data_IF_594024591117
#
_entry.id   IF_594024591117
#
_cell.length_a   1.000
_cell.length_b   1.000
_cell.length_c   1.000
_cell.angle_alpha   90.00
_cell.angle_beta   90.00
_cell.angle_gamma   90.00
#
_symmetry.space_group_name_H-M   'P 1'
#
loop_
_entity.id
_entity.type
_entity.pdbx_description
1 polymer ?
#
# COMPACT_ATOMS: atom_id res chain seq x y z
N UNK A 1 -34.41 11.66 2.84
CA UNK A 1 -33.39 13.29 3.04
C UNK A 1 -31.78 13.07 1.90
N UNK A 2 -31.95 13.22 1.07
CA UNK A 2 -30.68 13.18 0.53
C UNK A 2 -29.67 14.23 1.15
N UNK A 3 -28.48 13.57 1.78
CA UNK A 3 -27.93 14.89 2.57
C UNK A 3 -26.42 15.35 1.29
N UNK A 4 -26.55 16.36 0.27
CA UNK A 4 -26.29 17.47 -0.54
C UNK A 4 -24.67 17.52 0.02
N UNK A 5 -24.06 17.07 0.78
CA UNK A 5 -22.70 17.22 1.41
C UNK A 5 -21.24 16.67 1.28
N UNK A 6 -21.32 15.37 0.32
CA UNK A 6 -20.26 14.18 0.04
C UNK A 6 -19.91 15.03 -1.31
N UNK A 7 -18.76 15.52 -0.86
CA UNK A 7 -17.16 16.27 -2.15
C UNK A 7 -17.57 15.53 -3.01
N UNK A 8 -18.06 15.73 -4.48
CA UNK A 8 -18.18 14.74 -5.33
C UNK A 8 -16.63 14.81 -6.39
N UNK A 9 -15.62 15.54 -5.39
CA UNK A 9 -14.19 14.68 -6.05
C UNK A 9 -13.78 13.91 -4.81
N UNK A 10 -14.45 13.16 -3.87
CA UNK A 10 -13.76 12.49 -2.57
C UNK A 10 -12.81 11.69 -3.27
N UNK A 11 -11.61 11.64 -3.24
CA UNK A 11 -10.38 10.75 -3.60
C UNK A 11 -11.08 9.29 -2.71
N UNK A 12 -10.13 8.45 -3.34
CA UNK A 12 -10.71 7.09 -2.67
C UNK A 12 -9.20 6.64 -2.08
N UNK A 13 -9.17 5.72 -0.85
CA UNK A 13 -7.98 5.07 -0.89
C UNK A 13 -8.42 4.01 -0.04
N UNK A 14 -6.83 3.09 -0.69
CA UNK A 14 -7.09 1.65 -0.47
C UNK A 14 -5.83 1.36 -0.01
N UNK A 15 -5.31 0.07 0.94
CA UNK A 15 -3.90 -0.28 1.57
C UNK A 15 -3.57 -1.59 0.53
N UNK A 16 -2.22 -1.83 -0.15
CA UNK A 16 -1.87 -2.67 -1.41
C UNK A 16 -0.50 -2.89 -0.48
N UNK A 17 -0.66 -4.63 0.03
CA UNK A 17 0.10 -5.21 0.41
C UNK A 17 0.79 -6.26 -0.72
N UNK A 18 2.11 -6.08 -0.92
CA UNK A 18 2.79 -6.77 -2.01
C UNK A 18 3.79 -7.77 -1.36
N UNK A 19 3.84 -9.37 -1.75
CA UNK A 19 5.30 -9.95 -1.63
C UNK A 19 6.79 -9.15 -2.01
N UNK A 20 7.56 -9.58 -1.49
CA UNK A 20 8.58 -9.75 -2.38
C UNK A 20 8.70 -10.15 -3.42
N UNK A 21 7.78 -10.95 -4.38
CA UNK A 21 8.33 -11.67 -5.55
C UNK A 21 7.38 -10.76 -6.34
N UNK A 22 6.63 -9.58 -6.00
CA UNK A 22 5.88 -8.75 -6.55
C UNK A 22 4.26 -9.40 -6.77
N UNK A 23 3.67 -10.44 -6.00
CA UNK A 23 2.41 -10.90 -6.10
C UNK A 23 1.86 -9.85 -5.58
N UNK A 24 0.34 -9.59 -5.52
CA UNK A 24 -0.65 -8.52 -4.66
C UNK A 24 -0.67 -9.88 -3.92
N UNK A 25 -0.18 -9.72 -2.27
CA UNK A 25 -0.82 -10.35 -1.25
C UNK A 25 -2.14 -10.16 -0.49
N UNK A 26 -2.50 -8.77 -0.43
CA UNK A 26 -3.65 -8.38 0.34
C UNK A 26 -3.84 -7.04 -0.44
N UNK A 27 -5.46 -6.69 -0.05
CA UNK A 27 -5.82 -5.47 -0.69
C UNK A 27 -6.74 -5.28 0.69
N UNK A 28 -6.94 -3.63 0.82
CA UNK A 28 -8.09 -3.48 1.75
C UNK A 28 -9.50 -3.56 1.41
N UNK A 29 -10.17 -3.36 2.12
CA UNK A 29 -11.23 -2.28 1.97
C UNK A 29 -10.79 -0.72 1.91
N UNK A 30 -11.89 -0.17 0.70
CA UNK A 30 -11.78 1.08 0.21
C UNK A 30 -12.07 2.34 1.55
N UNK A 31 -11.46 3.05 1.35
CA UNK A 31 -11.71 3.96 2.58
C UNK A 31 -11.89 5.41 1.54
N UNK A 32 -12.16 7.03 1.93
CA UNK A 32 -12.48 8.27 2.02
C UNK A 32 -11.08 8.85 2.09
N UNK A 33 -10.59 9.61 1.64
CA UNK A 33 -9.15 10.08 1.22
C UNK A 33 -8.88 10.87 2.15
N UNK A 34 -9.61 11.29 3.51
CA UNK A 34 -9.24 11.83 4.55
C UNK A 34 -8.96 10.77 5.35
N UNK A 35 -8.85 9.40 5.58
CA UNK A 35 -8.62 8.77 6.35
C UNK A 35 -6.94 8.39 6.68
N UNK A 36 -6.13 8.38 7.78
CA UNK A 36 -4.51 7.59 7.70
C UNK A 36 -4.15 6.58 7.49
N UNK A 37 -3.02 7.01 6.54
CA UNK A 37 -2.54 5.68 6.49
C UNK A 37 -2.07 4.41 7.61
N UNK A 38 -1.64 5.22 9.07
CA UNK A 38 -1.95 4.34 10.26
C UNK A 38 -3.65 3.86 10.05
N UNK A 39 -4.56 4.76 9.92
CA UNK A 39 -6.00 3.84 10.49
C UNK A 39 -6.67 3.30 9.32
N UNK A 40 -5.62 3.28 8.33
CA UNK A 40 -6.13 2.24 7.19
C UNK A 40 -5.23 1.03 7.57
N UNK A 41 -4.18 0.93 8.33
CA UNK A 41 -3.19 0.10 8.49
C UNK A 41 -3.97 -0.97 9.44
N UNK A 42 -4.47 -0.19 10.76
CA UNK A 42 -4.86 -0.96 11.73
C UNK A 42 -6.84 -1.22 11.01
N UNK A 43 -7.40 -0.59 10.62
CA UNK A 43 -8.64 -1.20 10.18
C UNK A 43 -8.88 -2.20 9.23
N UNK A 44 -8.31 -2.24 8.24
CA UNK A 44 -7.70 -3.07 7.54
C UNK A 44 -7.50 -4.86 7.50
N UNK A 45 -7.04 -4.71 8.99
CA UNK A 45 -6.94 -6.32 9.69
C UNK A 45 -5.19 -6.76 9.21
N UNK A 46 -4.66 -5.54 8.54
CA UNK A 46 -3.40 -6.06 7.88
C UNK A 46 -2.70 -6.62 9.42
N UNK A 47 -2.74 -5.61 10.34
CA UNK A 47 -1.34 -5.63 11.41
C UNK A 47 -2.03 -7.29 12.02
N UNK A 48 -3.17 -7.59 12.12
CA UNK A 48 -3.69 -9.03 12.60
C UNK A 48 -3.05 -9.76 11.93
N UNK A 49 -2.69 -9.96 10.21
CA UNK A 49 -2.14 -11.15 9.57
C UNK A 49 -0.66 -11.00 9.83
N UNK A 50 -0.39 -10.20 10.62
CA UNK A 50 1.66 -10.20 10.44
C UNK A 50 1.93 -11.15 11.97
N UNK A 51 2.92 -11.62 11.64
CA UNK A 51 3.67 -12.77 12.54
C UNK A 51 5.03 -12.11 13.13
N UNK A 52 5.29 -12.72 14.23
CA UNK A 52 6.49 -12.46 15.07
C UNK A 52 7.78 -12.47 14.10
N UNK A 53 8.37 -11.50 13.41
CA UNK A 53 9.69 -11.94 12.88
C UNK A 53 9.17 -11.66 11.31
N UNK A 54 8.44 -10.92 11.30
CA UNK A 54 7.87 -10.60 9.36
C UNK A 54 8.79 -9.16 9.59
N UNK A 55 9.14 -9.00 8.23
CA UNK A 55 9.59 -7.66 8.06
C UNK A 55 8.32 -6.66 6.99
N UNK A 56 8.38 -5.44 7.77
CA UNK A 56 7.05 -4.63 6.94
C UNK A 56 8.23 -3.62 5.73
N UNK A 57 8.26 -3.19 4.85
CA UNK A 57 8.46 -2.21 3.88
C UNK A 57 7.32 -1.01 3.51
N UNK A 58 7.46 -0.21 3.97
CA UNK A 58 6.94 0.86 4.26
C UNK A 58 7.28 2.45 3.57
N UNK A 59 6.41 3.42 3.25
CA UNK A 59 6.95 5.29 2.57
C UNK A 59 7.39 5.20 3.67
N UNK A 60 8.12 6.40 4.07
CA UNK A 60 8.17 7.33 5.43
C UNK A 60 6.91 7.92 6.02
N UNK A 61 6.12 8.63 5.45
CA UNK A 61 4.87 8.87 5.58
C UNK A 61 4.14 7.62 6.49
N UNK A 62 4.33 6.37 6.49
CA UNK A 62 3.64 5.58 7.10
C UNK A 62 4.29 5.41 8.79
N UNK A 63 3.28 6.10 9.61
CA UNK A 63 3.50 6.14 10.90
C UNK A 63 2.92 4.65 11.71
N UNK A 64 3.57 3.64 11.67
CA UNK A 64 2.87 2.00 12.18
C UNK A 64 3.88 1.24 12.71
N UNK A 65 5.19 2.42 13.56
CA UNK A 65 6.22 1.54 13.78
C UNK A 65 5.65 1.23 15.00
N UNK A 66 4.72 1.86 16.09
CA UNK A 66 4.21 1.30 17.21
C UNK A 66 3.38 0.21 17.46
N UNK A 67 2.43 0.28 15.96
CA UNK A 67 1.85 -0.88 16.30
C UNK A 67 2.41 -2.40 15.93
N UNK A 68 3.48 -2.39 14.81
CA UNK A 68 4.50 -3.29 14.26
C UNK A 68 5.24 -3.69 15.69
N UNK A 69 5.70 -2.61 16.47
CA UNK A 69 6.83 -3.36 17.71
C UNK A 69 5.81 -3.81 18.72
N UNK A 70 4.40 -3.85 18.82
CA UNK A 70 3.29 -4.16 19.59
C UNK A 70 3.64 -6.14 19.36
N UNK A 71 3.41 -6.14 18.46
CA UNK A 71 3.53 -7.60 17.35
C UNK A 71 4.72 -8.54 17.02
N UNK A 72 6.23 -7.99 17.61
CA UNK A 72 7.68 -8.36 17.37
C UNK A 72 7.57 -8.09 15.75
N UNK A 73 6.81 -7.30 15.24
CA UNK A 73 7.33 -6.75 13.41
C UNK A 73 7.97 -6.11 12.95
N UNK A 74 9.04 -6.34 12.53
CA UNK A 74 10.17 -5.27 12.12
C UNK A 74 9.56 -4.44 10.84
N UNK A 75 9.70 -2.77 11.07
CA UNK A 75 9.28 -2.01 10.25
C UNK A 75 10.95 -1.71 9.48
N UNK A 76 11.06 -1.15 8.34
CA UNK A 76 12.18 -1.14 7.19
C UNK A 76 11.59 -0.05 6.99
N UNK A 77 11.89 1.44 7.28
CA UNK A 77 11.56 2.63 6.55
C UNK A 77 13.15 3.08 5.56
N UNK A 78 12.87 2.52 4.40
CA UNK A 78 13.95 3.44 3.55
C UNK A 78 14.96 4.50 4.26
N UNK A 79 16.31 4.78 4.63
CA UNK A 79 16.88 5.12 5.25
C UNK A 79 17.23 6.49 4.62
N UNK A 80 17.11 7.45 4.64
CA UNK A 80 17.82 8.66 4.31
C UNK A 80 18.87 9.05 4.83
N UNK A 81 19.65 9.83 4.46
CA UNK A 81 21.09 10.69 5.24
C UNK A 81 20.39 10.86 6.44
N UNK A 82 20.21 10.61 7.93
CA UNK A 82 19.55 11.45 8.82
C UNK A 82 20.89 12.70 9.22
N UNK A 83 21.06 13.96 8.52
CA UNK A 83 21.88 14.61 8.94
C UNK A 83 23.38 14.42 8.05
N UNK A 84 23.25 13.42 7.61
CA UNK A 84 24.89 12.37 7.10
C UNK A 84 25.33 13.23 5.72
N UNK A 85 26.49 12.89 5.63
CA UNK A 85 26.77 13.14 4.13
C UNK A 85 26.78 11.97 3.47
N UNK A 86 26.74 11.00 3.98
CA UNK A 86 27.26 9.47 3.29
C UNK A 86 26.28 8.41 3.91
N UNK A 87 26.23 7.09 3.19
CA UNK A 87 25.39 5.86 4.16
C UNK A 87 26.78 5.15 4.12
N UNK A 88 26.66 4.25 4.95
CA UNK A 88 27.83 3.31 4.93
C UNK A 88 28.22 2.73 4.02
N UNK A 89 28.78 1.21 3.37
CA UNK A 89 28.39 0.56 2.22
C UNK A 89 27.28 -0.43 2.04
N UNK A 90 27.44 -0.59 3.66
CA UNK A 90 25.85 -2.16 3.98
C UNK A 90 24.55 -0.97 3.96
N UNK A 91 24.97 -0.08 4.94
CA UNK A 91 23.52 0.75 4.25
C UNK A 91 23.14 1.05 2.92
N UNK A 92 23.80 0.86 1.93
CA UNK A 92 23.89 1.74 0.70
C UNK A 92 23.49 0.50 0.28
N UNK A 93 23.79 -0.69 0.25
CA UNK A 93 23.63 -2.13 0.06
C UNK A 93 22.10 -2.63 0.15
N UNK A 94 21.81 -2.48 1.73
CA UNK A 94 20.52 -2.25 2.17
C UNK A 94 19.65 -1.83 1.03
N UNK A 95 19.67 -0.17 1.45
CA UNK A 95 19.13 0.67 0.59
C UNK A 95 18.89 0.45 -0.98
N UNK A 96 20.12 -0.09 -1.26
CA UNK A 96 19.67 -0.77 -2.90
C UNK A 96 18.64 -1.36 -3.29
N UNK A 97 18.98 -2.92 -2.83
CA UNK A 97 17.79 -4.10 -2.43
C UNK A 97 16.42 -3.50 -1.86
N UNK A 98 16.19 -2.93 -0.45
CA UNK A 98 14.65 -2.28 -0.65
C UNK A 98 14.08 -1.19 -1.92
N UNK A 99 15.12 -0.67 -1.97
CA UNK A 99 14.43 0.38 -3.64
C UNK A 99 14.02 -0.57 -4.47
N UNK A 100 14.52 -1.57 -4.91
CA UNK A 100 14.48 -2.71 -5.99
C UNK A 100 13.23 -3.27 -5.76
N UNK A 101 12.67 -3.41 -4.05
CA UNK A 101 11.50 -4.43 -4.31
C UNK A 101 10.63 -2.89 -3.95
N UNK A 102 10.86 -1.99 -3.35
CA UNK A 102 9.53 -0.58 -3.74
C UNK A 102 9.31 -0.58 -5.21
N UNK A 103 10.18 -0.62 -5.70
CA UNK A 103 10.05 -0.45 -7.22
C UNK A 103 8.69 -1.43 -8.02
N UNK A 104 8.91 -2.92 -7.53
CA UNK A 104 7.28 -3.57 -7.45
C UNK A 104 6.20 -3.06 -7.35
N UNK A 105 6.30 -2.88 -5.85
CA UNK A 105 5.11 -2.10 -5.59
C UNK A 105 4.44 -1.55 -6.62
N UNK A 106 5.31 -0.25 -6.78
CA UNK A 106 4.98 0.97 -7.92
C UNK A 106 4.51 0.62 -9.10
N UNK A 107 5.13 -0.29 -9.66
CA UNK A 107 4.77 -1.41 -10.69
C UNK A 107 3.53 -2.18 -10.42
N UNK A 108 2.81 -2.74 -9.72
CA UNK A 108 1.87 -3.26 -9.38
C UNK A 108 0.72 -1.97 -9.07
N UNK A 109 0.55 -0.97 -8.18
CA UNK A 109 -0.33 -0.37 -8.45
C UNK A 109 -0.43 0.42 -10.33
N UNK A 110 0.59 0.72 -10.25
CA UNK A 110 0.58 1.48 -11.60
C UNK A 110 -0.04 0.56 -12.67
N UNK A 111 -0.06 -1.02 -12.74
CA UNK A 111 -0.52 -1.63 -13.41
C UNK A 111 -2.17 -1.63 -13.26
N UNK A 112 -2.89 -1.69 -11.58
CA UNK A 112 -3.96 -1.33 -11.21
C UNK A 112 -4.86 -0.51 -11.87
N UNK A 113 -4.05 1.15 -11.80
CA UNK A 113 -4.11 2.00 -12.15
C UNK A 113 -4.31 2.10 -13.86
N UNK A 114 -4.15 1.34 -14.63
CA UNK A 114 -4.37 1.12 -16.01
C UNK A 114 -6.04 0.65 -16.30
N UNK A 115 -6.46 0.34 -15.04
CA UNK A 115 -7.79 0.13 -15.57
C UNK A 115 -8.88 1.40 -14.93
N UNK A 116 -9.42 1.93 -16.39
CA UNK A 116 -9.97 3.23 -16.09
C UNK A 116 -10.98 3.60 -15.00
N UNK A 117 -11.67 2.16 -14.60
CA UNK A 117 -12.47 2.46 -13.52
C UNK A 117 -11.33 3.01 -12.09
N UNK A 118 -10.08 2.76 -11.81
CA UNK A 118 -9.14 3.09 -10.70
C UNK A 118 -8.43 3.89 -11.62
N UNK A 119 -8.56 4.31 -12.69
CA UNK A 119 -7.84 6.10 -12.81
C UNK A 119 -8.29 7.23 -13.06
N UNK A 120 -10.04 6.30 -12.89
CA UNK A 120 -10.97 8.16 -13.46
C UNK A 120 -11.47 7.75 -11.91
N UNK A 121 -12.28 9.67 -11.81
CA UNK A 121 -13.46 9.70 -10.83
C UNK A 121 -14.62 8.41 -11.38
N UNK A 122 -14.75 7.77 -9.84
CA UNK A 122 -15.82 6.89 -9.76
C UNK A 122 -17.00 7.30 -9.78
N UNK A 123 -18.03 7.36 -10.28
CA UNK A 123 -19.32 7.24 -10.35
C UNK A 123 -19.86 6.75 -8.81
N UNK A 124 -20.72 7.96 -8.17
CA UNK A 124 -21.23 7.91 -6.97
C UNK A 124 -22.04 6.42 -6.84
N UNK A 125 -22.86 6.15 -8.06
CA UNK A 125 -23.34 4.87 -7.72
C UNK A 125 -22.54 3.70 -7.97
N UNK A 126 -21.07 3.85 -7.57
CA UNK A 126 -20.12 2.65 -8.20
C UNK A 126 -19.75 2.72 -6.55
N UNK A 127 -19.97 3.72 -6.01
CA UNK A 127 -19.54 3.79 -4.31
C UNK A 127 -19.80 2.38 -3.43
N UNK A 128 -20.58 2.10 -3.48
CA UNK A 128 -21.28 1.06 -2.97
C UNK A 128 -20.28 -0.14 -3.12
N UNK A 129 -19.67 -0.69 -4.23
CA UNK A 129 -19.24 -1.37 -5.17
C UNK A 129 -17.78 -1.66 -4.95
N UNK A 130 -17.55 -0.65 -4.76
CA UNK A 130 -15.64 0.22 -4.93
C UNK A 130 -14.38 -0.53 -4.79
N UNK A 131 -14.60 -1.64 -2.95
CA UNK A 131 -14.14 -2.60 -2.79
C UNK A 131 -13.65 -3.89 -3.84
N UNK A 132 -15.31 -4.14 -3.80
CA UNK A 132 -15.03 -5.76 -4.56
C UNK A 132 -14.75 -5.42 -6.39
N UNK A 133 -14.80 -3.64 -6.69
CA UNK A 133 -13.77 -3.70 -7.81
C UNK A 133 -12.36 -3.29 -7.79
N UNK A 134 -12.14 -3.20 -6.62
CA UNK A 134 -10.48 -3.01 -6.09
C UNK A 134 -9.88 -4.29 -6.03
N UNK A 135 -10.43 -5.36 -5.19
CA UNK A 135 -10.47 -6.54 -5.26
C UNK A 135 -10.47 -7.35 -6.27
N UNK A 136 -11.21 -7.36 -7.44
CA UNK A 136 -11.37 -7.62 -8.50
C UNK A 136 -10.10 -7.46 -9.44
N UNK A 137 -9.57 -6.70 -9.36
CA UNK A 137 -8.62 -5.50 -9.90
C UNK A 137 -7.16 -6.25 -9.59
N UNK A 138 -7.33 -6.35 -8.21
CA UNK A 138 -5.87 -6.41 -8.09
C UNK A 138 -5.45 -8.24 -8.33
N UNK A 139 -6.48 -9.05 -8.09
CA UNK A 139 -6.52 -10.42 -8.55
C UNK A 139 -6.07 -10.90 -9.89
N UNK A 140 -7.03 -9.96 -10.75
CA UNK A 140 -6.34 -9.41 -12.23
C UNK A 140 -5.21 -9.04 -12.57
N UNK A 141 -4.94 -8.36 -12.02
CA UNK A 141 -3.07 -8.12 -11.50
C UNK A 141 -2.50 -9.01 -11.78
N UNK A 142 -2.85 -10.28 -10.93
CA UNK A 142 -1.90 -10.90 -10.45
C UNK A 142 -1.81 -12.00 -11.25
N UNK A 143 -2.81 -11.88 -12.69
CA UNK A 143 -2.78 -13.31 -13.23
C UNK A 143 -2.04 -12.82 -14.77
N UNK A 144 -0.97 -11.73 -14.97
CA UNK A 144 -0.94 -11.16 -15.53
C UNK A 144 1.04 -11.23 -15.63
N UNK A 145 1.55 -11.46 -16.59
CA UNK A 145 2.94 -11.08 -16.37
C UNK A 145 3.74 -11.05 -15.72
N UNK A 146 4.43 -11.91 -14.79
CA UNK A 146 5.30 -11.65 -13.56
C UNK A 146 5.93 -10.04 -13.42
N UNK A 147 5.81 -9.32 -11.93
CA UNK A 147 6.16 -8.27 -11.96
C UNK A 147 7.84 -8.20 -11.34
N UNK A 148 8.36 -9.61 -11.29
CA UNK A 148 9.51 -10.27 -11.12
C UNK A 148 9.75 -11.26 -11.85
N UNK A 149 11.06 -11.12 -11.93
CA UNK A 149 11.94 -12.24 -13.48
C UNK A 149 13.03 -12.81 -12.77
#
# INVERSE_FOLDING_TARGET
>A
MYSSYKNPHATLKCLVGISPTGAITFLSEVYEGSISDKDIFVKSGLADLLEPGDLVIADRGFLIKDVLMSRRVDLNIPSFLAGRDRLTPQEEIMTKRIARVRIHVERAIERMKKFKIIGTTLPLSLKPVASEVVHIIGFLVNYQTPLVK
#
